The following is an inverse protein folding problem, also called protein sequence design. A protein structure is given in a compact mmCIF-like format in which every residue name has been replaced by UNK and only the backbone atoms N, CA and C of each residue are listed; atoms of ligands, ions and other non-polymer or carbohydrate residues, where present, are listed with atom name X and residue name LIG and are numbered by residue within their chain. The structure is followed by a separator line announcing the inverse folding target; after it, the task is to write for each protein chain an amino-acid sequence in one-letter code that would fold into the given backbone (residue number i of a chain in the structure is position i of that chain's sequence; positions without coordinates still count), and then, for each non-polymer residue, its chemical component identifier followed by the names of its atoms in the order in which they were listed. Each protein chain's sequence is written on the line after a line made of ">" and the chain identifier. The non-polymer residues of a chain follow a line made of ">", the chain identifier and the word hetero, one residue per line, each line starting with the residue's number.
data_IF_461685274938
#
_entry.id   IF_461685274938
#
_cell.length_a   1.000
_cell.length_b   1.000
_cell.length_c   1.000
_cell.angle_alpha   90.00
_cell.angle_beta   90.00
_cell.angle_gamma   90.00
#
_symmetry.space_group_name_H-M   'P 1'
#
loop_
_entity.id
_entity.type
_entity.pdbx_description
1 polymer ?
#
# COMPACT_ATOMS: atom_id res chain seq x y z
N UNK A 1 17.15 1.88 12.60
CA UNK A 1 18.24 2.47 12.43
C UNK A 1 18.50 2.94 14.23
N UNK A 2 18.65 2.34 14.86
CA UNK A 2 19.58 2.77 16.42
C UNK A 2 20.38 3.74 16.34
N UNK A 3 20.45 5.00 16.02
CA UNK A 3 21.60 6.31 16.40
C UNK A 3 22.33 6.02 17.91
N UNK A 4 23.02 5.88 17.80
CA UNK A 4 23.99 6.17 19.33
C UNK A 4 24.31 7.52 19.08
N UNK A 5 24.51 8.33 20.41
CA UNK A 5 24.79 9.79 20.76
C UNK A 5 25.77 9.42 21.72
N UNK A 6 26.94 9.50 22.25
CA UNK A 6 27.61 9.75 23.57
C UNK A 6 27.31 8.54 24.58
N UNK A 7 26.90 7.57 24.13
CA UNK A 7 26.65 6.39 25.59
C UNK A 7 24.68 6.74 25.30
N UNK A 8 24.16 7.57 24.64
CA UNK A 8 22.54 7.54 24.78
C UNK A 8 22.32 6.59 23.51
N UNK A 9 21.16 5.87 23.67
CA UNK A 9 20.22 5.36 22.79
C UNK A 9 18.95 5.56 22.28
N UNK A 10 19.10 5.73 21.38
CA UNK A 10 17.66 6.36 20.30
C UNK A 10 17.19 5.18 19.51
N UNK A 11 15.78 4.71 20.53
CA UNK A 11 15.12 3.80 20.03
C UNK A 11 14.07 4.11 19.00
N UNK A 12 13.48 3.60 17.62
CA UNK A 12 12.06 4.18 17.28
C UNK A 12 11.15 2.98 18.20
N UNK A 13 10.15 3.84 18.32
CA UNK A 13 8.67 3.43 19.49
C UNK A 13 7.84 3.18 18.39
N UNK A 14 7.54 2.29 18.10
CA UNK A 14 5.95 1.54 17.32
C UNK A 14 6.60 1.84 15.94
N UNK A 15 7.28 1.14 15.71
CA UNK A 15 7.67 1.60 14.06
C UNK A 15 6.50 0.85 12.88
N UNK A 16 5.87 1.76 11.71
CA UNK A 16 4.73 0.92 11.25
C UNK A 16 6.04 0.32 9.90
N UNK A 17 6.15 -0.81 9.65
CA UNK A 17 6.75 -1.79 8.66
C UNK A 17 6.41 -0.88 7.01
N UNK A 18 7.12 -1.31 6.57
CA UNK A 18 6.61 -1.15 4.57
C UNK A 18 7.76 -2.09 4.04
N UNK A 19 6.86 -3.30 3.58
CA UNK A 19 7.66 -3.98 2.27
C UNK A 19 7.74 -3.42 1.20
N UNK A 20 8.86 -3.33 0.85
CA UNK A 20 8.94 -3.38 -0.92
C UNK A 20 10.43 -4.39 -1.74
N UNK A 21 9.32 -4.90 -2.43
CA UNK A 21 9.80 -5.67 -3.74
C UNK A 21 9.87 -5.78 -5.21
N UNK A 22 10.83 -6.00 -5.52
CA UNK A 22 10.23 -5.78 -7.12
C UNK A 22 9.72 -7.51 -7.47
N UNK A 23 8.66 -7.57 -8.09
CA UNK A 23 8.39 -8.35 -8.95
C UNK A 23 9.16 -9.21 -10.25
N UNK A 24 9.60 -10.36 -10.10
CA UNK A 24 10.01 -11.27 -11.02
C UNK A 24 9.56 -11.07 -12.63
N UNK A 25 10.04 -10.67 -13.48
CA UNK A 25 10.05 -10.13 -14.63
C UNK A 25 8.60 -11.23 -15.21
N UNK A 26 9.32 -12.47 -15.13
CA UNK A 26 8.51 -14.03 -15.37
C UNK A 26 6.36 -13.41 -15.20
N UNK A 27 6.47 -13.24 -14.10
CA UNK A 27 5.36 -12.31 -13.09
C UNK A 27 4.89 -11.33 -13.68
N UNK A 28 5.51 -10.45 -14.49
CA UNK A 28 4.71 -9.41 -15.56
C UNK A 28 3.91 -9.55 -16.67
N UNK A 29 3.87 -10.75 -16.64
CA UNK A 29 3.02 -11.43 -17.95
C UNK A 29 1.46 -11.16 -17.65
N UNK A 30 0.92 -10.66 -16.29
CA UNK A 30 -0.24 -10.62 -16.12
C UNK A 30 -0.33 -9.23 -15.97
N UNK A 31 0.62 -7.98 -16.78
CA UNK A 31 0.01 -6.58 -17.02
C UNK A 31 -0.50 -6.40 -18.68
N UNK A 32 -0.70 -7.36 -19.06
CA UNK A 32 -1.09 -7.31 -20.80
C UNK A 32 -2.49 -7.38 -20.11
N UNK A 33 -3.30 -8.02 -19.13
CA UNK A 33 -4.04 -8.37 -19.20
C UNK A 33 -5.00 -6.74 -18.25
N UNK A 34 -4.12 -6.47 -17.14
CA UNK A 34 -4.14 -5.14 -16.71
C UNK A 34 -4.31 -4.13 -17.86
N UNK A 35 -3.48 -3.67 -18.76
CA UNK A 35 -3.58 -2.99 -19.62
C UNK A 35 -4.86 -2.72 -20.79
N UNK A 36 -5.41 -4.28 -20.79
CA UNK A 36 -6.96 -4.51 -21.53
C UNK A 36 -8.60 -4.44 -20.48
N UNK A 37 -7.97 -4.27 -19.34
CA UNK A 37 -9.25 -4.17 -18.45
C UNK A 37 -10.39 -3.06 -18.55
N UNK A 38 -11.28 -3.07 -18.26
CA UNK A 38 -12.56 -2.29 -18.61
C UNK A 38 -12.06 -1.18 -17.14
N UNK A 39 -12.19 0.15 -18.22
CA UNK A 39 -12.36 1.17 -16.68
C UNK A 39 -13.57 1.70 -16.59
N UNK A 40 -13.63 1.98 -15.52
CA UNK A 40 -14.81 3.27 -15.04
C UNK A 40 -14.42 4.43 -15.72
N UNK A 41 -15.64 4.91 -16.12
CA UNK A 41 -15.76 6.22 -17.55
C UNK A 41 -16.14 7.46 -16.86
N UNK A 42 -17.13 7.42 -15.91
CA UNK A 42 -17.75 8.41 -15.41
C UNK A 42 -16.96 9.63 -14.81
N UNK A 43 -17.50 11.06 -14.80
CA UNK A 43 -16.84 12.29 -14.79
C UNK A 43 -16.55 12.41 -13.16
N UNK A 44 -17.07 11.46 -12.68
CA UNK A 44 -16.68 11.54 -11.21
C UNK A 44 -15.67 10.84 -10.63
N UNK A 45 -15.34 9.77 -11.31
CA UNK A 45 -14.14 9.00 -10.87
C UNK A 45 -13.06 9.40 -11.94
N UNK A 46 -12.76 10.18 -12.98
CA UNK A 46 -12.02 10.99 -13.59
C UNK A 46 -11.23 11.82 -12.73
N UNK A 47 -11.90 12.57 -11.90
CA UNK A 47 -11.40 14.11 -11.84
C UNK A 47 -10.41 14.31 -10.57
N UNK A 48 -10.87 13.21 -9.19
CA UNK A 48 -10.01 13.68 -7.99
C UNK A 48 -8.80 12.02 -7.96
N UNK A 49 -9.81 10.27 -8.27
CA UNK A 49 -9.07 9.89 -7.55
C UNK A 49 -8.56 8.68 -8.89
N UNK A 50 -8.81 9.06 -10.33
CA UNK A 50 -8.26 8.30 -11.58
C UNK A 50 -9.25 7.42 -11.76
N UNK A 51 -9.14 6.52 -13.04
CA UNK A 51 -9.98 5.60 -13.54
C UNK A 51 -9.27 4.07 -12.71
N UNK A 52 -10.37 3.46 -12.34
CA UNK A 52 -10.59 2.10 -11.60
C UNK A 52 -10.81 1.21 -12.42
N UNK A 53 -10.65 0.09 -12.40
CA UNK A 53 -11.00 -0.96 -13.04
C UNK A 53 -12.50 -1.56 -13.00
N UNK A 54 -13.22 -1.96 -13.73
CA UNK A 54 -14.79 -1.98 -13.60
C UNK A 54 -14.50 -3.75 -12.47
N UNK A 55 -13.47 -4.54 -13.31
CA UNK A 55 -13.24 -5.89 -12.02
C UNK A 55 -12.28 -5.61 -10.74
N UNK A 56 -13.41 -5.57 -10.05
CA UNK A 56 -12.76 -5.17 -8.54
C UNK A 56 -12.27 -6.89 -8.28
N UNK A 57 -11.51 -7.47 -8.69
CA UNK A 57 -11.05 -8.88 -8.72
C UNK A 57 -10.04 -9.32 -9.34
N UNK A 58 -9.26 -8.45 -9.84
CA UNK A 58 -8.37 -8.82 -11.20
C UNK A 58 -7.33 -9.75 -10.91
N UNK A 59 -7.21 -10.33 -9.76
CA UNK A 59 -6.35 -11.20 -9.44
C UNK A 59 -6.64 -12.45 -9.37
N UNK A 60 -8.11 -12.80 -9.39
CA UNK A 60 -8.52 -13.86 -9.76
C UNK A 60 -9.08 -13.87 -10.68
N UNK A 61 -8.23 -13.67 -12.26
CA UNK A 61 -8.24 -14.10 -13.46
C UNK A 61 -7.32 -14.52 -13.83
N UNK A 62 -7.30 -15.76 -14.62
CA UNK A 62 -6.12 -16.98 -14.58
C UNK A 62 -5.11 -16.63 -15.28
N UNK A 63 -5.10 -15.49 -15.94
CA UNK A 63 -3.64 -15.02 -16.34
C UNK A 63 -2.90 -14.09 -15.10
N UNK A 64 -3.35 -13.99 -13.76
CA UNK A 64 -3.03 -13.58 -12.84
C UNK A 64 -2.50 -14.57 -11.64
N UNK A 65 -2.51 -16.15 -11.69
CA UNK A 65 -2.19 -17.42 -11.06
C UNK A 65 -1.15 -17.28 -10.34
N UNK A 66 0.06 -17.10 -11.21
CA UNK A 66 1.42 -17.28 -11.00
C UNK A 66 1.61 -15.88 -9.60
N UNK A 67 1.53 -14.51 -9.96
CA UNK A 67 1.44 -13.46 -9.79
C UNK A 67 0.41 -13.57 -8.09
N UNK A 68 -0.82 -13.60 -8.21
CA UNK A 68 -1.76 -13.99 -7.24
C UNK A 68 -0.88 -14.94 -6.02
N UNK A 69 -0.08 -16.22 -6.46
CA UNK A 69 0.24 -17.07 -5.28
C UNK A 69 1.81 -16.24 -4.73
N UNK A 70 2.49 -15.44 -6.02
CA UNK A 70 3.70 -14.61 -5.14
C UNK A 70 3.40 -14.02 -4.07
N UNK A 71 2.22 -12.81 -4.03
CA UNK A 71 1.84 -11.75 -3.78
C UNK A 71 1.73 -12.40 -2.21
N UNK A 72 0.26 -13.35 -2.39
CA UNK A 72 -0.33 -14.20 -1.40
C UNK A 72 0.81 -14.97 -0.04
N UNK A 73 1.80 -15.73 -0.89
CA UNK A 73 3.05 -15.79 -0.12
C UNK A 73 4.02 -14.54 0.30
N UNK A 74 3.97 -13.95 0.09
CA UNK A 74 4.48 -12.71 0.54
C UNK A 74 4.15 -12.10 1.31
N UNK A 75 2.48 -11.89 1.48
CA UNK A 75 1.77 -11.43 2.66
C UNK A 75 1.25 -12.12 3.62
N UNK A 76 1.60 -13.88 3.49
CA UNK A 76 1.92 -14.62 4.81
C UNK A 76 3.34 -14.23 4.97
N UNK A 77 4.14 -14.25 4.75
CA UNK A 77 5.63 -14.46 5.57
C UNK A 77 5.93 -12.96 6.04
N UNK A 78 5.11 -11.51 5.88
CA UNK A 78 5.35 -10.18 5.90
C UNK A 78 4.18 -10.34 6.94
N UNK A 79 2.77 -10.59 7.30
CA UNK A 79 2.22 -11.11 8.36
C UNK A 79 2.95 -12.01 9.50
N UNK A 80 3.05 -13.25 9.10
CA UNK A 80 4.21 -13.56 9.85
C UNK A 80 5.00 -13.03 10.78
N UNK A 81 6.47 -12.95 10.28
CA UNK A 81 7.67 -12.39 10.47
C UNK A 81 7.78 -10.86 11.03
N UNK A 82 7.05 -10.08 10.30
CA UNK A 82 6.69 -8.89 10.45
C UNK A 82 5.90 -8.22 11.64
N UNK A 83 4.72 -8.71 11.47
CA UNK A 83 3.29 -8.13 11.70
C UNK A 83 3.07 -9.27 12.89
N UNK A 84 3.42 -10.32 12.96
CA UNK A 84 3.00 -10.77 14.38
C UNK A 84 2.02 -11.55 14.57
N UNK A 85 1.08 -12.44 13.14
CA UNK A 85 -0.19 -12.17 13.01
C UNK A 85 0.25 -13.96 12.67
N UNK A 86 -0.76 -14.74 13.58
CA UNK A 86 -0.86 -16.40 13.39
C UNK A 86 -1.70 -16.55 12.43
N UNK A 87 -1.49 -16.20 11.37
CA UNK A 87 -2.70 -17.15 10.67
C UNK A 87 -2.12 -17.75 9.20
N UNK A 88 -2.48 -19.29 8.81
CA UNK A 88 -1.87 -19.88 8.10
C UNK A 88 -2.29 -19.71 6.64
N UNK A 89 -3.61 -19.26 6.51
CA UNK A 89 -4.29 -18.66 4.94
C UNK A 89 -4.67 -17.15 4.88
N UNK A 90 -3.78 -16.39 3.39
CA UNK A 90 -4.18 -15.36 3.16
C UNK A 90 -5.40 -15.35 1.62
N UNK A 91 -6.22 -14.53 2.08
CA UNK A 91 -6.74 -14.14 0.31
C UNK A 91 -7.25 -12.25 -0.04
N UNK A 92 -7.16 -12.41 -0.91
CA UNK A 92 -7.51 -11.02 -1.24
C UNK A 92 -9.05 -10.81 -1.31
N UNK A 93 -9.69 -9.81 -0.51
CA UNK A 93 -10.71 -9.40 0.01
C UNK A 93 -10.84 -8.69 -1.43
N UNK A 94 -10.25 -7.60 -2.42
CA UNK A 94 -10.73 -6.97 -3.26
C UNK A 94 -9.11 -6.74 -4.13
N UNK A 95 -9.54 -6.44 -5.97
CA UNK A 95 -8.08 -6.14 -6.04
C UNK A 95 -7.96 -5.61 -7.32
N UNK A 96 -7.67 -4.07 -7.65
CA UNK A 96 -8.61 -3.62 -9.11
C UNK A 96 -7.03 -2.72 -9.83
N UNK A 97 -7.33 -2.28 -10.79
CA UNK A 97 -6.54 -1.61 -11.64
C UNK A 97 -6.58 -0.22 -11.46
N UNK A 98 -5.70 0.43 -11.29
CA UNK A 98 -6.13 1.92 -11.27
C UNK A 98 -5.07 2.91 -12.29
N UNK A 99 -5.58 3.54 -13.20
CA UNK A 99 -4.89 4.77 -13.55
C UNK A 99 -4.85 6.27 -13.23
N UNK A 100 -3.50 6.61 -13.20
CA UNK A 100 -3.76 7.96 -13.02
C UNK A 100 -2.82 8.83 -13.78
N UNK A 101 -4.18 9.84 -14.77
CA UNK A 101 -3.47 10.59 -15.52
C UNK A 101 -2.63 11.65 -15.32
N UNK A 102 -1.84 12.50 -15.45
CA UNK A 102 -1.06 13.94 -15.35
C UNK A 102 -2.26 15.08 -14.76
N UNK A 103 -2.50 15.14 -13.61
CA UNK A 103 -2.92 16.02 -12.97
C UNK A 103 -4.00 15.43 -11.79
N UNK A 104 -3.72 14.41 -12.14
CA UNK A 104 -4.58 13.37 -11.02
C UNK A 104 -3.93 13.31 -9.89
N UNK A 105 -4.93 12.78 -8.93
CA UNK A 105 -4.03 12.49 -7.17
C UNK A 105 -5.10 11.25 -6.50
N UNK A 106 -4.72 10.93 -5.33
CA UNK A 106 -6.04 10.62 -4.66
C UNK A 106 -5.43 10.94 -3.14
N UNK A 107 -7.06 11.38 -2.30
CA UNK A 107 -6.56 11.90 -1.13
C UNK A 107 -6.25 10.89 -0.53
N UNK A 108 -5.67 11.92 1.06
CA UNK A 108 -5.18 10.74 1.86
C UNK A 108 -5.91 9.87 2.89
N UNK A 109 -6.17 8.44 2.57
CA UNK A 109 -6.85 7.14 3.29
C UNK A 109 -6.42 6.52 3.94
N UNK A 110 -7.36 5.41 4.58
CA UNK A 110 -7.36 3.81 4.95
C UNK A 110 -7.99 2.97 4.29
N UNK A 111 -7.29 2.09 3.84
CA UNK A 111 -8.40 0.60 3.69
C UNK A 111 -9.23 -0.20 4.56
N UNK A 112 -10.06 0.40 4.70
CA UNK A 112 -11.31 -0.41 6.03
C UNK A 112 -11.73 -2.29 5.35
N UNK A 113 -11.62 -3.41 5.94
CA UNK A 113 -12.38 -4.50 5.49
C UNK A 113 -10.67 -4.86 5.08
N UNK A 114 -10.06 -4.43 5.38
CA UNK A 114 -8.45 -5.39 4.70
C UNK A 114 -7.37 -5.05 6.06
N UNK A 115 -6.27 -6.16 6.39
CA UNK A 115 -5.37 -6.21 7.51
C UNK A 115 -4.25 -5.61 6.69
N UNK A 116 -3.57 -6.40 5.54
CA UNK A 116 -2.59 -5.75 4.54
C UNK A 116 -2.96 -5.11 3.21
N UNK A 117 -2.39 -3.96 2.80
CA UNK A 117 -2.85 -3.34 1.43
C UNK A 117 -0.74 -3.16 0.93
N UNK A 118 -1.57 -3.89 -0.43
CA UNK A 118 -0.46 -4.04 -1.49
C UNK A 118 -0.88 -2.94 -2.62
N UNK A 119 0.28 -2.33 -3.15
CA UNK A 119 0.26 -1.89 -4.21
C UNK A 119 1.34 -2.02 -5.61
N UNK A 120 1.21 -3.07 -6.21
CA UNK A 120 2.24 -3.30 -7.39
C UNK A 120 2.15 -1.62 -8.81
N UNK A 121 3.28 -1.92 -8.75
CA UNK A 121 3.13 -0.65 -9.78
C UNK A 121 3.88 -1.05 -11.58
N UNK A 122 3.40 -0.88 -12.11
CA UNK A 122 3.42 -1.45 -13.44
C UNK A 122 3.24 -0.39 -14.87
N UNK A 123 3.50 -0.84 -15.96
CA UNK A 123 3.60 -0.15 -16.81
C UNK A 123 4.64 1.05 -17.05
N UNK A 124 4.37 2.07 -17.89
CA UNK A 124 5.37 3.69 -17.84
C UNK A 124 5.18 4.29 -16.69
N UNK A 125 6.25 4.93 -16.31
CA UNK A 125 5.88 6.09 -15.76
C UNK A 125 7.58 6.69 -15.36
N UNK A 126 7.44 8.29 -14.98
CA UNK A 126 8.94 8.46 -14.75
C UNK A 126 9.13 7.88 -13.42
N UNK A 127 10.59 7.06 -13.67
CA UNK A 127 11.54 6.46 -12.44
C UNK A 127 11.71 8.21 -11.39
N UNK A 128 11.71 7.62 -10.25
CA UNK A 128 11.75 8.70 -9.06
C UNK A 128 10.94 9.66 -8.66
N UNK A 129 9.60 9.81 -9.39
CA UNK A 129 8.38 10.13 -9.29
C UNK A 129 7.83 9.63 -7.73
N UNK A 130 7.42 10.54 -6.83
CA UNK A 130 6.24 10.32 -5.96
C UNK A 130 4.97 9.24 -6.30
N UNK A 131 5.09 7.82 -6.27
CA UNK A 131 4.16 7.20 -6.45
C UNK A 131 2.98 6.72 -5.13
N UNK A 132 3.60 6.83 -4.17
CA UNK A 132 2.63 7.10 -3.16
C UNK A 132 3.85 7.65 -1.69
N UNK A 133 2.52 8.27 -0.82
CA UNK A 133 3.08 9.13 0.04
C UNK A 133 1.82 8.42 1.15
N UNK A 134 3.01 8.20 2.41
CA UNK A 134 2.85 7.66 3.98
C UNK A 134 2.42 8.66 4.53
N UNK A 135 1.35 8.61 5.47
CA UNK A 135 1.71 10.41 6.48
C UNK A 135 1.59 9.63 7.86
N UNK A 136 2.44 10.11 8.42
CA UNK A 136 2.24 9.84 10.33
C UNK A 136 1.01 9.77 10.68
N UNK A 137 0.47 9.10 11.20
CA UNK A 137 -0.67 8.87 12.13
C UNK A 137 -0.23 9.18 13.57
N UNK A 138 -0.40 10.85 13.57
CA UNK A 138 -0.12 11.56 14.80
C UNK A 138 -1.88 12.01 15.24
N UNK A 139 -1.69 10.74 16.45
CA UNK A 139 -2.83 11.46 17.53
C UNK A 139 -2.55 12.88 18.20
N UNK A 140 -1.10 13.33 18.44
CA UNK A 140 -0.47 14.09 18.87
C UNK A 140 -0.41 15.38 18.49
N UNK A 141 -1.01 15.18 16.74
CA UNK A 141 -0.86 17.00 15.79
C UNK A 141 -2.18 17.91 17.21
N UNK A 142 -2.37 17.44 18.08
CA UNK A 142 -3.38 18.19 19.22
C UNK A 142 -2.49 18.53 20.27
N UNK A 143 -1.78 18.45 20.45
CA UNK A 143 -0.95 18.13 21.79
C UNK A 143 0.40 19.11 21.64
N UNK A 144 0.85 20.08 20.98
CA UNK A 144 2.03 20.34 20.59
C UNK A 144 1.49 21.84 20.89
N UNK A 145 1.26 22.06 22.21
CA UNK A 145 0.73 24.07 22.63
C UNK A 145 2.04 24.71 22.00
N UNK A 146 3.33 24.14 21.53
CA UNK A 146 4.28 25.13 20.86
C UNK A 146 4.88 24.48 19.93
N UNK A 147 4.71 25.69 19.05
CA UNK A 147 5.42 25.38 17.81
C UNK A 147 6.42 25.65 17.73
N UNK A 148 7.48 24.92 17.18
CA UNK A 148 8.96 25.16 17.16
C UNK A 148 9.54 24.93 15.54
N UNK A 149 10.80 25.62 15.48
CA UNK A 149 11.46 25.64 14.25
C UNK A 149 11.80 24.40 14.04
N UNK A 150 11.55 23.46 12.99
CA UNK A 150 12.38 22.20 12.56
C UNK A 150 13.39 22.96 11.58
N UNK A 151 14.54 22.06 11.30
CA UNK A 151 15.66 21.99 10.36
C UNK A 151 15.23 21.84 9.15
N UNK A 152 13.99 21.25 8.75
CA UNK A 152 13.26 21.18 7.40
C UNK A 152 14.06 19.74 6.92
N UNK A 153 14.39 20.45 5.36
CA UNK A 153 15.21 18.74 4.85
C UNK A 153 16.44 18.86 4.73
N UNK A 154 17.33 19.73 5.50
CA UNK A 154 18.74 20.00 5.68
C UNK A 154 19.61 18.92 6.87
N UNK A 155 18.47 18.48 7.76
CA UNK A 155 18.43 17.31 8.73
C UNK A 155 17.44 16.12 8.64
N UNK A 156 17.49 15.45 7.81
CA UNK A 156 16.53 14.26 7.55
C UNK A 156 16.32 13.25 9.24
N UNK A 157 15.45 12.92 9.64
CA UNK A 157 15.37 12.32 10.98
C UNK A 157 14.00 11.63 10.59
N UNK A 158 14.25 10.18 10.81
CA UNK A 158 12.63 9.42 10.76
C UNK A 158 12.14 9.57 11.79
N UNK A 159 12.55 9.93 13.07
CA UNK A 159 11.69 10.92 13.98
C UNK A 159 11.02 12.10 13.62
N UNK A 160 11.24 12.74 13.08
CA UNK A 160 10.46 14.46 12.19
C UNK A 160 9.96 14.22 11.14
N UNK A 161 9.77 13.26 10.45
CA UNK A 161 9.26 13.14 9.28
C UNK A 161 7.52 12.89 9.61
N UNK A 162 7.07 13.75 8.47
CA UNK A 162 5.65 13.63 8.37
C UNK A 162 4.88 13.13 7.87
N UNK A 163 5.83 12.93 6.78
CA UNK A 163 5.08 12.17 5.46
C UNK A 163 6.65 10.98 4.92
N UNK A 164 6.36 10.22 4.34
CA UNK A 164 7.24 9.18 3.80
C UNK A 164 6.45 9.03 2.58
N UNK A 165 7.42 9.64 1.03
CA UNK A 165 7.24 8.93 -0.18
C UNK A 165 7.97 7.88 -0.55
N UNK A 166 7.35 6.61 -1.22
CA UNK A 166 8.17 5.90 -1.76
C UNK A 166 7.83 6.43 -3.52
N UNK A 167 9.05 6.48 -3.97
CA UNK A 167 9.35 6.91 -5.70
C UNK A 167 8.43 5.73 -5.99
N UNK A 168 8.47 6.21 -7.57
CA UNK A 168 7.70 5.15 -8.82
C UNK A 168 8.94 4.63 -9.38
N UNK A 169 8.63 3.11 -9.29
CA UNK A 169 9.63 2.55 -10.25
C UNK A 169 8.88 1.22 -10.75
N UNK A 170 8.86 1.12 -11.90
CA UNK A 170 7.95 -0.07 -12.51
C UNK A 170 8.73 -1.27 -12.34
N UNK A 171 7.46 -2.35 -11.62
CA UNK A 171 7.59 -3.73 -11.74
C UNK A 171 8.20 -3.87 -9.61
N UNK A 172 8.05 -2.52 -9.24
CA UNK A 172 7.67 -2.31 -7.73
C UNK A 172 6.06 -3.02 -6.86
N UNK A 173 6.62 -3.64 -6.21
CA UNK A 173 5.18 -3.91 -4.91
C UNK A 173 5.92 -2.98 -3.90
N UNK A 174 4.78 -2.76 -3.01
CA UNK A 174 4.93 -2.54 -2.05
C UNK A 174 3.65 -3.08 -1.10
N UNK A 175 3.98 -2.99 0.22
CA UNK A 175 3.27 -3.61 1.06
C UNK A 175 3.02 -3.25 2.23
N UNK A 176 1.95 -2.87 3.34
CA UNK A 176 1.98 -2.57 4.29
C UNK A 176 0.58 -3.00 4.80
N UNK A 177 0.69 -2.43 6.73
CA UNK A 177 -0.99 -2.33 7.65
C UNK A 177 -2.11 -1.32 6.80
N UNK A 178 -3.17 -2.56 6.31
CA UNK A 178 -4.09 -1.51 5.90
C UNK A 178 -4.38 0.00 6.88
N UNK A 179 -4.44 -0.31 7.82
CA UNK A 179 -4.70 1.34 8.69
C UNK A 179 -3.62 2.13 8.28
N UNK A 180 -2.68 1.99 8.04
CA UNK A 180 -1.46 2.83 7.79
C UNK A 180 -2.52 4.18 6.64
N UNK A 181 -2.03 5.48 7.13
CA UNK A 181 -2.41 6.40 5.90
C UNK A 181 -1.98 6.54 5.20
N UNK A 182 -2.70 6.62 3.74
CA UNK A 182 -1.53 6.96 2.73
C UNK A 182 -2.42 7.99 2.03
N UNK A 183 -1.40 8.37 0.74
CA UNK A 183 -2.22 9.21 -0.51
C UNK A 183 -1.11 9.01 -1.85
N UNK A 184 -2.05 9.17 -2.68
CA UNK A 184 -1.21 9.06 -4.25
C UNK A 184 -0.92 10.57 -4.75
N UNK A 185 0.63 11.53 -4.49
CA UNK A 185 0.33 12.80 -4.50
C UNK A 185 -0.07 12.95 -6.37
N UNK A 186 0.01 14.34 -6.76
CA UNK A 186 -0.56 14.63 -7.56
C UNK A 186 0.87 13.79 -8.82
N UNK A 187 0.25 14.22 -10.28
CA UNK A 187 0.94 12.96 -10.86
C UNK A 187 1.19 14.43 -11.95
N UNK A 188 2.33 14.96 -11.81
CA UNK A 188 3.31 15.88 -12.05
C UNK A 188 3.83 15.67 -14.01
N UNK A 189 3.78 14.24 -14.51
CA UNK A 189 4.33 13.81 -15.16
C UNK A 189 3.34 13.89 -16.10
N UNK A 190 4.02 13.31 -17.83
CA UNK A 190 3.21 13.65 -18.94
C UNK A 190 2.88 12.20 -19.07
N UNK A 191 3.19 10.98 -18.50
CA UNK A 191 2.78 9.44 -18.24
C UNK A 191 1.71 8.79 -17.58
N UNK A 192 0.70 8.49 -18.04
CA UNK A 192 -0.05 7.93 -17.17
C UNK A 192 0.21 7.08 -15.95
N UNK A 193 0.16 7.29 -14.88
CA UNK A 193 0.80 6.09 -13.61
C UNK A 193 -0.03 4.87 -13.41
N UNK A 194 0.46 3.98 -13.85
CA UNK A 194 -0.53 2.61 -13.54
C UNK A 194 -0.17 1.41 -12.60
N UNK A 195 -1.08 0.96 -11.76
CA UNK A 195 -0.59 0.30 -10.49
C UNK A 195 -2.20 -0.51 -10.36
N UNK A 196 -1.85 -2.11 -9.96
CA UNK A 196 -2.61 -2.57 -9.23
C UNK A 196 -3.03 -2.64 -7.15
N UNK A 197 -3.87 -2.33 -7.04
CA UNK A 197 -4.21 -2.28 -5.61
C UNK A 197 -4.60 -3.94 -5.51
N UNK A 198 -4.34 -3.94 -4.27
CA UNK A 198 -4.84 -4.76 -3.03
C UNK A 198 -4.74 -5.27 -2.17
N UNK A 199 -6.27 -5.65 -1.41
CA UNK A 199 -6.55 -5.51 -0.15
C UNK A 199 -6.61 -7.34 0.24
N UNK A 200 -5.82 -7.32 1.53
CA UNK A 200 -5.55 -8.80 1.83
C UNK A 200 -5.86 -8.61 2.67
N UNK A 201 -6.55 -10.18 3.36
CA UNK A 201 -6.77 -10.52 4.93
C UNK A 201 -6.98 -12.24 4.96
N UNK A 202 -6.65 -12.35 6.27
CA UNK A 202 -6.89 -13.89 6.18
C UNK A 202 -7.91 -14.34 6.28
N UNK A 203 -8.01 -15.78 5.80
CA UNK A 203 -9.01 -16.62 5.90
C UNK A 203 -9.21 -17.80 7.42
N UNK A 204 -10.70 -17.88 7.29
CA UNK A 204 -10.45 -18.34 8.61
C UNK A 204 -11.58 -17.69 9.51
N UNK A 205 -11.37 -18.12 10.94
CA UNK A 205 -11.76 -17.50 12.00
C UNK A 205 -10.84 -16.06 12.45
N UNK A 206 -11.55 -15.11 12.61
CA UNK A 206 -10.27 -13.93 12.90
C UNK A 206 -10.64 -14.00 14.47
N UNK A 207 -9.87 -12.96 15.17
CA UNK A 207 -10.28 -12.57 15.99
C UNK A 207 -10.39 -13.80 17.41
N UNK A 208 -10.33 -13.49 18.68
CA UNK A 208 -10.37 -14.32 19.87
C UNK A 208 -11.57 -14.84 20.58
N UNK A 209 -11.86 -16.41 20.88
CA UNK A 209 -13.24 -16.23 21.55
C UNK A 209 -13.54 -15.99 22.93
N UNK A 210 -12.04 -15.52 23.74
CA UNK A 210 -11.42 -15.33 24.77
C UNK A 210 -12.39 -13.34 25.15
N UNK A 211 -12.38 -13.02 23.74
CA UNK A 211 -12.36 -11.84 23.60
C UNK A 211 -13.66 -11.29 23.12
N UNK A 212 -14.16 -12.17 22.94
CA UNK A 212 -15.59 -12.82 21.76
C UNK A 212 -15.58 -11.58 20.88
N UNK A 213 -14.33 -11.57 20.19
CA UNK A 213 -14.46 -10.88 18.76
C UNK A 213 -14.07 -11.80 17.51
N UNK A 214 -14.98 -13.03 17.54
CA UNK A 214 -14.95 -13.78 16.57
C UNK A 214 -15.41 -13.61 15.42
N UNK A 215 -14.50 -13.80 13.72
CA UNK A 215 -15.69 -13.71 12.64
C UNK A 215 -15.16 -14.45 11.67
N UNK A 216 -15.81 -15.10 11.23
CA UNK A 216 -15.92 -15.96 10.39
C UNK A 216 -15.48 -15.44 8.98
N UNK A 217 -14.36 -15.31 7.81
CA UNK A 217 -14.77 -14.89 6.74
C UNK A 217 -14.07 -15.26 5.84
N UNK A 218 -14.77 -16.05 4.79
CA UNK A 218 -15.05 -16.53 3.83
C UNK A 218 -15.60 -16.01 2.37
N UNK A 219 -14.17 -16.11 1.50
CA UNK A 219 -14.64 -15.55 0.42
C UNK A 219 -15.62 -16.43 -0.54
N UNK A 220 -16.68 -16.49 -0.64
CA UNK A 220 -17.34 -17.20 -1.36
C UNK A 220 -17.36 -16.54 -3.28
N UNK A 221 -16.75 -17.31 -3.96
CA UNK A 221 -16.32 -17.21 -5.13
C UNK A 221 -17.96 -17.41 -6.07
#
# INVERSE_FOLDING_TARGET
>A
MNGTYNGLEIAPLFPTPLLRVYIPPELSTACNLFDRTEMWTDKQSRMEYGLHSKNTYIMDEPECVDLKKFVLDLAKDFARNTLMYDYDEWTFSQTWVTWKEPGQQHVPHTHPNSVISAVFFYGYGEEGTPAIEFHRNDFAGNGQTIMVKQFGDVRPSPFAWKTFIVPFKAGTLVMFPSYFRHSVPVNKTQYTRKSVSMNIVPKGMLGDPHSLTELLFQKVL
#
